data_IF_269087514224
#
_entry.id   IF_269087514224
#
_cell.length_a   1.000
_cell.length_b   1.000
_cell.length_c   1.000
_cell.angle_alpha   90.00
_cell.angle_beta   90.00
_cell.angle_gamma   90.00
#
_symmetry.space_group_name_H-M   'P 1'
#
loop_
_entity.id
_entity.type
_entity.pdbx_description
1 polymer ?
#
# COMPACT_ATOMS: atom_id res chain seq x y z
N UNK A 1 -2.55 21.16 16.18
CA UNK A 1 -2.43 21.04 14.65
C UNK A 1 -2.87 19.31 14.08
N UNK A 2 -4.13 19.03 13.11
CA UNK A 2 -4.26 17.75 13.56
C UNK A 2 -3.77 17.31 12.05
N UNK A 3 -2.45 15.73 12.34
CA UNK A 3 -1.60 15.49 11.25
C UNK A 3 -2.22 14.74 10.86
N UNK A 4 -2.56 15.34 8.80
CA UNK A 4 -2.79 14.78 7.60
C UNK A 4 -2.57 13.62 7.37
N UNK A 5 -3.04 12.59 8.29
CA UNK A 5 -2.22 10.92 8.12
C UNK A 5 -2.33 10.72 6.39
N UNK A 6 -1.84 10.44 5.67
CA UNK A 6 -2.12 10.47 4.37
C UNK A 6 -1.80 8.67 4.30
N UNK A 7 -3.40 7.88 3.70
CA UNK A 7 -2.81 6.40 3.99
C UNK A 7 -2.32 5.88 2.54
N UNK A 8 -1.78 5.10 2.79
CA UNK A 8 -0.82 4.04 2.00
C UNK A 8 -1.56 3.64 0.50
N UNK A 9 -1.69 4.32 -0.43
CA UNK A 9 -2.43 3.77 -1.55
C UNK A 9 -1.42 2.54 -2.30
N UNK A 10 -0.88 2.11 -2.12
CA UNK A 10 0.30 1.63 -3.37
C UNK A 10 0.73 -0.06 -2.67
N UNK A 11 1.01 -1.05 -3.21
CA UNK A 11 1.73 -1.95 -2.86
C UNK A 11 2.36 -3.17 -3.88
N UNK A 12 2.61 -4.34 -3.99
CA UNK A 12 3.47 -4.98 -4.57
C UNK A 12 2.48 -6.35 -4.79
N UNK A 13 2.08 -6.77 -6.24
CA UNK A 13 1.47 -7.75 -6.62
C UNK A 13 2.36 -9.01 -5.78
N UNK A 14 1.93 -10.08 -6.15
CA UNK A 14 2.44 -11.86 -6.83
C UNK A 14 3.69 -11.68 -7.49
N UNK A 15 3.34 -10.80 -8.42
CA UNK A 15 4.41 -10.58 -9.62
C UNK A 15 5.51 -9.18 -9.47
N UNK A 16 5.38 -9.03 -8.48
CA UNK A 16 6.58 -7.72 -8.23
C UNK A 16 6.30 -6.40 -8.86
N UNK A 17 5.17 -6.04 -9.11
CA UNK A 17 4.68 -4.59 -9.65
C UNK A 17 3.71 -4.36 -8.47
N UNK A 18 4.12 -2.63 -8.98
CA UNK A 18 3.46 -1.89 -8.18
C UNK A 18 2.15 -1.78 -8.47
N UNK A 19 1.03 -2.05 -7.73
CA UNK A 19 -0.60 -2.04 -8.12
C UNK A 19 -1.11 -0.88 -6.94
N UNK A 20 -2.09 -0.33 -7.58
CA UNK A 20 -2.63 0.07 -6.70
C UNK A 20 -3.50 0.10 -5.93
N UNK A 21 -4.17 0.46 -4.42
CA UNK A 21 -5.11 -0.08 -4.08
C UNK A 21 -6.72 -0.15 -4.45
N UNK A 22 -6.98 0.64 -5.50
CA UNK A 22 -7.95 0.59 -6.37
C UNK A 22 -8.47 -0.49 -7.43
N UNK A 23 -7.46 -1.06 -8.01
CA UNK A 23 -7.23 -2.68 -8.83
C UNK A 23 -6.79 -3.72 -8.08
N UNK A 24 -7.04 -4.08 -6.92
CA UNK A 24 -6.91 -4.95 -6.26
C UNK A 24 -7.82 -5.24 -5.54
N UNK A 25 -8.26 -7.09 -5.30
CA UNK A 25 -9.31 -7.25 -4.33
C UNK A 25 -9.05 -6.44 -3.22
N UNK A 26 -10.80 -6.50 -2.16
CA UNK A 26 -10.46 -6.00 -1.05
C UNK A 26 -9.92 -7.18 0.20
N UNK A 27 -9.30 -7.04 1.61
CA UNK A 27 -8.72 -7.60 2.91
C UNK A 27 -7.67 -8.31 2.03
N UNK A 28 -7.10 -9.72 2.57
CA UNK A 28 -6.08 -10.70 2.39
C UNK A 28 -5.92 -10.61 1.08
N UNK A 29 -7.04 -11.33 0.21
CA UNK A 29 -7.15 -12.10 -0.68
C UNK A 29 -6.10 -10.94 -2.01
N UNK A 30 -5.75 -9.57 -1.65
CA UNK A 30 -5.32 -9.34 -2.79
C UNK A 30 -3.24 -9.63 -2.83
N UNK A 31 -3.11 -10.61 -1.65
CA UNK A 31 -1.77 -11.08 -1.64
C UNK A 31 -0.86 -10.37 -2.16
N UNK A 32 -0.51 -8.63 -1.47
CA UNK A 32 -0.02 -7.51 -1.58
C UNK A 32 0.84 -7.43 -0.70
N UNK A 33 1.97 -7.31 -0.66
CA UNK A 33 3.37 -7.26 0.03
C UNK A 33 3.35 -5.64 -0.25
N UNK A 34 4.36 -4.91 1.19
CA UNK A 34 4.52 -3.59 0.94
C UNK A 34 6.30 -3.83 0.05
N UNK A 35 6.59 -3.25 -0.33
CA UNK A 35 7.97 -3.05 -1.23
C UNK A 35 9.22 -2.32 -0.70
N UNK A 36 9.02 -1.72 0.50
CA UNK A 36 9.82 -1.74 1.13
C UNK A 36 10.32 -2.71 2.18
N UNK A 37 9.54 -3.03 3.30
CA UNK A 37 9.43 -3.90 4.93
C UNK A 37 9.00 -5.41 4.09
N UNK A 38 8.37 -5.67 2.82
CA UNK A 38 8.14 -7.40 1.79
C UNK A 38 6.89 -7.48 3.28
N UNK A 39 6.27 -6.79 3.86
CA UNK A 39 5.26 -7.58 4.92
C UNK A 39 4.00 -7.59 3.72
N UNK A 40 3.03 -8.59 4.41
CA UNK A 40 1.76 -8.89 3.70
C UNK A 40 1.02 -7.86 3.98
N UNK A 41 -0.15 -7.20 3.16
CA UNK A 41 -0.46 -6.32 3.01
C UNK A 41 -1.99 -6.55 2.99
N UNK A 42 -3.14 -5.94 3.59
CA UNK A 42 -4.59 -6.04 3.48
C UNK A 42 -4.86 -4.77 3.12
N UNK A 43 -5.82 -5.19 1.68
CA UNK A 43 -6.48 -4.02 1.04
C UNK A 43 -7.97 -3.69 2.27
N UNK A 44 -7.58 -2.51 2.63
CA UNK A 44 -8.85 -1.86 3.34
C UNK A 44 -9.58 -0.86 2.44
N UNK A 45 -10.71 -1.76 2.22
CA UNK A 45 -11.53 -0.75 1.21
C UNK A 45 -12.72 -0.73 1.52
N UNK A 46 -13.23 0.46 1.32
CA UNK A 46 -14.84 0.78 2.50
C UNK A 46 -15.40 1.99 1.71
N UNK A 47 -16.42 2.18 1.92
CA UNK A 47 -17.45 3.37 2.06
C UNK A 47 -17.20 4.53 2.76
N UNK A 48 -16.82 4.23 3.59
CA UNK A 48 -16.85 5.94 4.83
C UNK A 48 -15.48 6.24 5.12
N UNK A 49 -14.14 5.36 4.98
CA UNK A 49 -12.93 5.93 4.29
C UNK A 49 -12.07 5.62 3.07
N UNK A 50 -11.07 6.25 2.79
CA UNK A 50 -10.33 6.39 1.87
C UNK A 50 -9.70 4.95 1.46
N UNK A 51 -9.59 3.87 0.21
CA UNK A 51 -9.34 2.49 -0.01
C UNK A 51 -7.59 3.03 0.55
N UNK A 52 -7.41 1.93 1.36
CA UNK A 52 -6.02 1.68 1.49
C UNK A 52 -5.02 0.62 1.83
N UNK A 53 -4.21 0.40 1.77
CA UNK A 53 -3.39 -1.22 2.51
C UNK A 53 -3.24 -0.58 3.79
N UNK A 54 -2.89 -1.95 4.13
CA UNK A 54 -2.88 -1.62 6.07
C UNK A 54 -1.63 -3.10 6.07
N UNK A 55 -0.74 -2.68 7.02
CA UNK A 55 0.14 -4.07 7.65
C UNK A 55 -1.27 -5.20 7.92
N UNK A 56 -0.84 -6.40 7.88
CA UNK A 56 -1.53 -7.48 8.30
C UNK A 56 -1.06 -7.48 9.65
N UNK A 57 0.58 -7.03 10.19
CA UNK A 57 0.93 -7.11 11.33
C UNK A 57 1.02 -6.00 11.31
N UNK A 58 1.45 -5.13 12.70
CA UNK A 58 1.67 -3.97 13.63
C UNK A 58 2.92 -3.79 13.12
N UNK A 59 3.53 -3.20 12.02
CA UNK A 59 5.27 -3.22 11.94
C UNK A 59 5.37 -1.70 11.51
N UNK A 60 6.31 -1.11 12.28
CA UNK A 60 6.76 0.18 12.14
C UNK A 60 7.62 0.45 10.91
N UNK A 61 7.49 0.97 9.76
CA UNK A 61 7.96 0.85 8.27
C UNK A 61 8.15 3.11 8.79
N UNK A 62 9.43 2.96 9.42
CA UNK A 62 9.40 4.19 8.69
C UNK A 62 9.75 4.80 7.10
N UNK A 63 9.30 5.91 6.78
CA UNK A 63 9.45 6.11 5.71
C UNK A 63 8.88 5.39 4.88
N UNK A 64 8.05 4.59 5.02
CA UNK A 64 7.26 3.71 4.03
C UNK A 64 6.50 3.82 2.90
N UNK A 65 5.41 5.13 3.48
CA UNK A 65 4.53 5.69 2.63
C UNK A 65 5.16 6.63 1.13
N UNK A 66 6.53 6.53 1.45
CA UNK A 66 7.02 7.83 0.69
C UNK A 66 7.74 6.79 -0.27
N UNK A 67 8.34 5.98 0.49
CA UNK A 67 8.98 4.51 -0.33
C UNK A 67 7.87 4.22 -1.40
N UNK A 68 7.04 4.04 -0.94
CA UNK A 68 5.70 3.48 -2.23
C UNK A 68 5.24 4.35 -3.40
N UNK A 69 5.50 5.41 -2.88
CA UNK A 69 4.86 6.65 -3.70
C UNK A 69 6.22 6.50 -4.90
N UNK A 70 7.30 6.41 -4.19
CA UNK A 70 8.67 7.20 -5.37
C UNK A 70 8.33 5.75 -5.93
N UNK A 71 8.56 4.02 -5.61
CA UNK A 71 8.26 3.27 -6.53
C UNK A 71 7.32 3.55 -7.57
N UNK A 72 6.28 3.69 -7.36
CA UNK A 72 4.68 3.93 -7.70
C UNK A 72 4.97 4.92 -9.39
N UNK A 73 5.69 5.81 -8.68
CA UNK A 73 6.54 6.93 -10.05
C UNK A 73 7.65 6.17 -10.73
N UNK A 74 8.25 5.91 -10.22
CA UNK A 74 9.65 4.72 -11.03
C UNK A 74 8.84 3.99 -12.12
N UNK A 75 7.99 3.52 -11.77
CA UNK A 75 6.77 2.54 -13.30
C UNK A 75 6.75 3.78 -13.85
N UNK A 76 6.10 4.07 -13.75
CA UNK A 76 5.29 5.31 -14.89
C UNK A 76 6.32 5.60 -15.61
N UNK A 77 7.34 6.38 -15.17
CA UNK A 77 8.27 7.05 -15.94
C UNK A 77 9.78 6.21 -16.77
N UNK A 78 9.82 5.12 -16.38
CA UNK A 78 10.98 3.98 -16.65
C UNK A 78 10.05 3.06 -17.13
#
# INVERSE_FOLDING_TARGET
MKSLKIKLPFGLNENNIIVHIATVESGKNCNCIFPSCRSPLIAAKGTKNQHHFKHVTPIECEGGLESAIHMAAKQIIM
#
